data_IF_134945423777
#
_entry.id   IF_134945423777
#
_cell.length_a   1.000
_cell.length_b   1.000
_cell.length_c   1.000
_cell.angle_alpha   90.00
_cell.angle_beta   90.00
_cell.angle_gamma   90.00
#
_symmetry.space_group_name_H-M   'P 1'
#
loop_
_entity.id
_entity.type
_entity.pdbx_description
1 polymer ?
#
# COMPACT_ATOMS: atom_id res chain seq x y z
N UNK A 1 -23.81 -25.99 12.65
CA UNK A 1 -22.95 -25.96 13.30
C UNK A 1 -22.15 -24.77 12.68
N UNK A 2 -22.15 -23.19 12.63
CA UNK A 2 -21.94 -22.76 11.83
C UNK A 2 -19.93 -22.37 12.40
N UNK A 3 -19.67 -22.35 11.28
CA UNK A 3 -17.48 -22.54 11.60
C UNK A 3 -17.61 -21.01 11.67
N UNK A 4 -17.03 -20.74 12.55
CA UNK A 4 -16.64 -19.33 13.36
C UNK A 4 -16.03 -18.68 12.39
N UNK A 5 -16.16 -17.57 11.54
CA UNK A 5 -15.54 -16.83 10.59
C UNK A 5 -14.29 -16.48 11.01
N UNK A 6 -13.28 -17.60 11.20
CA UNK A 6 -11.81 -16.52 11.74
C UNK A 6 -11.65 -15.79 10.10
N UNK A 7 -11.51 -14.46 10.16
CA UNK A 7 -10.63 -13.47 9.58
C UNK A 7 -9.17 -13.01 10.18
N UNK A 8 -8.18 -13.83 9.33
CA UNK A 8 -7.12 -13.55 9.62
C UNK A 8 -6.63 -11.64 9.58
N UNK A 9 -5.42 -11.35 10.53
CA UNK A 9 -5.00 -9.89 10.54
C UNK A 9 -4.40 -9.62 8.74
N UNK A 10 -4.20 -10.60 7.98
CA UNK A 10 -3.51 -10.13 6.57
C UNK A 10 -5.17 -10.27 5.79
N UNK A 11 -6.18 -11.06 6.29
CA UNK A 11 -7.32 -10.93 5.26
C UNK A 11 -7.77 -9.43 5.84
N UNK A 12 -7.47 -8.81 7.00
CA UNK A 12 -8.01 -7.65 7.09
C UNK A 12 -7.95 -6.43 6.14
N UNK A 13 -6.38 -6.74 6.58
CA UNK A 13 -5.19 -5.44 6.28
C UNK A 13 -5.48 -5.39 4.50
N UNK A 14 -5.53 -6.65 3.93
CA UNK A 14 -5.91 -6.90 2.37
C UNK A 14 -7.27 -5.85 2.25
N UNK A 15 -8.26 -6.19 2.95
CA UNK A 15 -9.47 -5.70 2.90
C UNK A 15 -9.57 -4.24 2.92
N UNK A 16 -8.82 -3.79 4.10
CA UNK A 16 -8.20 -2.41 3.90
C UNK A 16 -8.17 -1.35 3.08
N UNK A 17 -6.99 -2.13 2.19
CA UNK A 17 -6.01 -2.08 1.22
C UNK A 17 -6.99 -1.64 -0.32
N UNK A 18 -8.07 -2.77 0.07
CA UNK A 18 -8.97 -2.91 -1.10
C UNK A 18 -9.95 -1.46 -1.18
N UNK A 19 -10.52 -1.01 0.11
CA UNK A 19 -11.30 -0.11 0.14
C UNK A 19 -10.53 0.94 0.08
N UNK A 20 -9.25 1.73 -0.22
CA UNK A 20 -8.55 2.34 -0.59
C UNK A 20 -8.92 2.87 -2.34
N UNK A 21 -9.81 2.01 -2.63
CA UNK A 21 -10.20 1.99 -4.15
C UNK A 21 -11.48 1.92 -4.35
N UNK A 22 -11.97 3.54 -5.09
CA UNK A 22 -13.42 3.71 -5.07
C UNK A 22 -13.65 3.08 -6.92
N UNK A 23 -15.15 2.63 -6.48
CA UNK A 23 -15.07 2.20 -7.93
C UNK A 23 -15.21 3.43 -8.99
N UNK A 24 -14.97 2.68 -9.99
CA UNK A 24 -14.71 3.33 -11.45
C UNK A 24 -13.12 4.43 -11.37
N UNK A 25 -12.70 4.12 -10.02
CA UNK A 25 -11.10 4.49 -9.75
C UNK A 25 -9.70 4.06 -10.45
N UNK A 26 -8.98 4.88 -11.08
CA UNK A 26 -8.02 4.60 -11.69
C UNK A 26 -7.21 3.73 -10.87
N UNK A 27 -6.24 2.73 -10.93
CA UNK A 27 -5.49 2.69 -9.61
C UNK A 27 -4.41 1.98 -10.69
N UNK A 28 -3.34 1.70 -10.04
CA UNK A 28 -1.57 1.48 -10.80
C UNK A 28 -0.86 0.96 -9.28
N UNK A 29 0.18 -0.14 -10.54
CA UNK A 29 1.30 -0.73 -9.73
C UNK A 29 2.19 -0.18 -10.27
N UNK A 30 3.16 -0.06 -9.21
CA UNK A 30 4.66 -0.30 -9.42
C UNK A 30 5.64 -1.13 -9.25
N UNK A 31 6.77 -1.73 -8.87
CA UNK A 31 7.59 -2.92 -9.09
C UNK A 31 7.19 -3.30 -7.74
N UNK A 32 7.27 -4.55 -7.56
CA UNK A 32 7.37 -5.01 -5.74
C UNK A 32 6.42 -4.67 -5.25
N UNK A 33 4.95 -4.54 -5.85
CA UNK A 33 3.95 -4.50 -4.71
C UNK A 33 2.64 -5.56 -5.06
N UNK A 34 3.66 -6.88 -4.45
CA UNK A 34 2.38 -7.94 -4.59
C UNK A 34 1.13 -7.86 -3.73
N UNK A 35 1.21 -7.28 -2.51
CA UNK A 35 -0.43 -6.64 -1.79
C UNK A 35 -0.66 -5.72 -2.29
N UNK A 36 -0.54 -4.77 -3.28
CA UNK A 36 -1.06 -4.01 -3.69
C UNK A 36 -2.06 -4.61 -5.22
N UNK A 37 -1.38 -5.78 -6.13
CA UNK A 37 -2.27 -6.45 -6.89
C UNK A 37 -3.33 -6.99 -6.31
N UNK A 38 -3.05 -7.85 -4.84
CA UNK A 38 -3.96 -8.78 -4.35
C UNK A 38 -5.24 -7.50 -4.24
N UNK A 39 -5.16 -6.50 -3.90
CA UNK A 39 -5.82 -5.54 -2.76
C UNK A 39 -7.03 -5.21 -4.37
N UNK A 40 -6.38 -5.07 -5.22
CA UNK A 40 -6.96 -4.34 -6.60
C UNK A 40 -7.63 -4.93 -7.33
N UNK A 41 -7.57 -6.72 -6.84
CA UNK A 41 -7.99 -7.99 -7.65
C UNK A 41 -8.92 -7.76 -6.76
N UNK A 42 -8.83 -8.18 -5.46
CA UNK A 42 -10.17 -7.95 -4.41
C UNK A 42 -10.99 -6.91 -4.45
N UNK A 43 -11.00 -5.58 -4.43
CA UNK A 43 -11.56 -4.52 -5.31
C UNK A 43 -12.57 -4.71 -6.03
N UNK A 44 -12.13 -5.07 -7.04
CA UNK A 44 -12.45 -5.36 -8.41
C UNK A 44 -13.50 -6.87 -8.22
N UNK A 45 -13.40 -7.81 -7.79
CA UNK A 45 -14.31 -8.53 -7.28
C UNK A 45 -15.53 -8.60 -5.83
N UNK A 46 -15.23 -7.23 -5.65
CA UNK A 46 -16.24 -6.69 -4.48
C UNK A 46 -16.88 -5.50 -4.83
N UNK A 47 -16.50 -4.61 -4.76
CA UNK A 47 -17.24 -3.14 -4.29
C UNK A 47 -16.82 -1.98 -5.26
N UNK A 48 -15.82 -2.33 -6.06
CA UNK A 48 -15.09 -1.92 -7.48
C UNK A 48 -14.45 -2.58 -8.78
N UNK A 49 -15.95 -3.07 -8.82
CA UNK A 49 -16.41 -3.40 -10.18
C UNK A 49 -15.67 -2.75 -11.21
N UNK A 50 -16.19 -1.78 -11.89
CA UNK A 50 -15.97 -0.60 -12.19
C UNK A 50 -14.11 0.19 -12.63
N UNK A 51 -13.39 -0.45 -11.21
CA UNK A 51 -12.05 0.43 -11.58
C UNK A 51 -11.49 -0.20 -13.10
N UNK A 52 -10.51 0.91 -13.09
CA UNK A 52 -9.26 0.46 -13.63
C UNK A 52 -7.83 0.34 -13.70
N UNK A 53 -7.49 -0.69 -14.00
CA UNK A 53 -5.74 -1.13 -13.54
C UNK A 53 -4.82 -0.83 -14.58
N UNK A 54 -3.92 -0.22 -13.90
CA UNK A 54 -2.75 0.30 -14.78
C UNK A 54 -1.58 -0.70 -14.33
N UNK A 55 -1.13 -1.76 -14.84
CA UNK A 55 0.01 -2.54 -14.11
C UNK A 55 1.14 -2.25 -14.32
N UNK A 56 2.39 -2.15 -14.03
CA UNK A 56 3.64 -1.92 -14.59
C UNK A 56 4.55 -2.99 -15.28
N UNK A 57 4.20 -3.99 -15.31
CA UNK A 57 4.28 -4.79 -16.54
C UNK A 57 3.78 -4.41 -17.87
N UNK A 58 3.01 -3.79 -18.37
CA UNK A 58 2.53 -3.01 -19.27
C UNK A 58 1.10 -3.45 -19.59
N UNK A 59 0.36 -3.31 -19.24
CA UNK A 59 -1.26 -4.50 -19.21
C UNK A 59 -2.35 -3.12 -18.75
N UNK A 60 -2.83 -2.90 -19.57
CA UNK A 60 -4.27 -1.83 -18.79
C UNK A 60 -5.23 -3.36 -18.95
N UNK A 61 -6.23 -3.36 -17.36
CA UNK A 61 -7.10 -4.60 -16.69
C UNK A 61 -6.74 -5.53 -17.79
N UNK A 62 -5.88 -6.31 -17.02
CA UNK A 62 -5.35 -7.56 -16.89
C UNK A 62 -6.27 -8.22 -16.09
N UNK A 63 -6.74 -9.82 -16.69
CA UNK A 63 -7.21 -10.73 -15.76
C UNK A 63 -6.36 -10.90 -14.75
N UNK A 64 -6.98 -11.16 -13.42
CA UNK A 64 -5.88 -11.46 -12.40
C UNK A 64 -6.63 -12.94 -11.31
N UNK A 65 -6.67 -14.13 -12.36
CA UNK A 65 -7.46 -15.50 -11.51
C UNK A 65 -6.86 -15.71 -10.41
N UNK A 66 -5.34 -15.22 -10.17
CA UNK A 66 -4.27 -15.67 -9.03
C UNK A 66 -3.54 -14.64 -8.56
N UNK A 67 -3.12 -14.72 -7.58
CA UNK A 67 -1.36 -13.57 -6.91
C UNK A 67 -1.45 -14.78 -7.51
N UNK A 68 -0.08 -14.33 -8.31
CA UNK A 68 0.95 -14.79 -8.75
C UNK A 68 2.66 -14.90 -7.74
N UNK A 69 3.20 -15.67 -8.21
CA UNK A 69 4.42 -15.28 -6.85
C UNK A 69 5.45 -14.15 -6.79
N UNK A 70 5.59 -13.99 -7.92
CA UNK A 70 6.52 -12.45 -8.30
C UNK A 70 5.41 -11.67 -9.04
N UNK A 71 5.60 -10.01 -8.58
CA UNK A 71 4.69 -8.72 -8.62
C UNK A 71 4.53 -8.40 -10.29
N UNK A 72 5.99 -8.96 -10.71
CA UNK A 72 6.04 -8.61 -12.39
C UNK A 72 6.21 -10.23 -13.02
N UNK A 73 5.00 -11.10 -12.81
CA UNK A 73 5.17 -12.06 -13.26
C UNK A 73 4.80 -11.96 -14.63
N UNK A 74 4.83 -12.10 -16.11
CA UNK A 74 4.28 -12.14 -16.54
C UNK A 74 2.68 -12.98 -17.64
N UNK A 75 2.42 -13.78 -16.52
CA UNK A 75 0.94 -13.93 -16.40
C UNK A 75 0.28 -12.90 -15.84
N UNK A 76 0.50 -12.02 -15.73
CA UNK A 76 -0.22 -10.37 -15.37
C UNK A 76 -0.40 -9.33 -17.04
N UNK A 77 -0.17 -10.03 -17.85
CA UNK A 77 -0.29 -9.31 -19.17
C UNK A 77 -1.59 -10.51 -19.81
N UNK A 78 -1.93 -11.23 -19.48
CA UNK A 78 -2.83 -12.18 -19.45
C UNK A 78 -4.23 -11.10 -19.43
N UNK A 79 -5.33 -11.19 -20.53
CA UNK A 79 -6.35 -10.82 -20.86
C UNK A 79 -6.79 -9.32 -20.62
N UNK A 80 -5.42 -8.40 -20.20
CA UNK A 80 -5.33 -6.93 -21.14
C UNK A 80 -6.10 -6.83 -21.97
N UNK A 81 -7.07 -5.34 -21.86
CA UNK A 81 -7.70 -4.84 -23.08
C UNK A 81 -6.66 -4.02 -24.20
N UNK A 82 -5.44 -3.49 -23.02
CA UNK A 82 -4.74 -2.69 -24.33
C UNK A 82 -2.99 -3.13 -23.49
N UNK A 83 -1.92 -2.47 -24.21
CA UNK A 83 -0.79 -2.11 -23.51
C UNK A 83 -0.68 -0.61 -22.92
N UNK A 84 0.13 -0.58 -21.94
CA UNK A 84 0.68 0.55 -21.19
C UNK A 84 1.91 0.36 -21.37
N UNK A 85 2.21 1.81 -21.84
CA UNK A 85 4.13 1.59 -21.56
C UNK A 85 4.57 2.78 -20.26
N UNK A 86 5.61 2.78 -19.96
CA UNK A 86 5.54 3.41 -18.96
C UNK A 86 5.82 4.38 -18.90
N UNK A 87 6.55 5.48 -20.02
CA UNK A 87 5.73 6.76 -20.18
C UNK A 87 4.32 7.37 -20.48
N UNK A 88 3.46 6.48 -20.98
CA UNK A 88 1.74 6.23 -20.56
C UNK A 88 1.51 6.74 -19.12
N UNK A 89 2.07 5.45 -18.31
CA UNK A 89 2.09 5.72 -17.18
C UNK A 89 2.30 7.55 -16.42
N UNK A 90 3.52 7.56 -16.79
CA UNK A 90 3.56 8.64 -16.01
C UNK A 90 2.94 9.96 -16.41
N UNK A 91 2.74 9.96 -18.01
CA UNK A 91 1.81 11.34 -18.59
C UNK A 91 0.24 10.99 -17.86
N UNK A 92 -0.69 9.63 -17.82
CA UNK A 92 -2.03 9.57 -16.91
C UNK A 92 -1.60 10.11 -15.16
N UNK A 93 -0.74 9.77 -14.75
CA UNK A 93 -0.61 10.67 -13.17
C UNK A 93 -0.30 12.09 -13.78
N UNK A 94 0.45 12.70 -14.19
CA UNK A 94 0.38 13.95 -15.05
C UNK A 94 -0.46 14.65 -15.02
N UNK A 95 -1.52 14.04 -15.80
CA UNK A 95 -2.51 14.73 -16.04
C UNK A 95 -3.89 14.50 -14.88
N UNK A 96 -3.64 13.86 -14.24
CA UNK A 96 -4.08 14.11 -12.76
C UNK A 96 -5.61 12.47 -13.14
N UNK A 97 -5.16 11.71 -13.91
CA UNK A 97 -6.02 10.43 -14.37
C UNK A 97 -5.56 9.43 -13.22
N UNK A 98 -4.60 9.07 -12.63
CA UNK A 98 -4.32 7.99 -12.04
C UNK A 98 -4.60 8.41 -10.45
N UNK A 99 -6.52 7.54 -9.64
CA UNK A 99 -6.38 8.24 -7.99
C UNK A 99 -5.77 7.47 -7.13
N UNK A 100 -5.09 5.97 -7.10
CA UNK A 100 -4.99 5.17 -6.30
C UNK A 100 -3.55 4.74 -6.42
N UNK A 101 -2.32 4.48 -5.54
CA UNK A 101 -1.31 3.89 -6.08
C UNK A 101 -0.26 3.73 -4.18
N UNK A 102 0.20 2.52 -3.65
CA UNK A 102 0.28 2.10 -2.68
C UNK A 102 1.85 2.24 -3.11
N UNK A 103 2.51 2.71 -2.18
CA UNK A 103 3.83 2.59 -1.68
C UNK A 103 4.82 2.02 -1.19
N UNK A 104 5.47 1.17 -1.22
CA UNK A 104 6.40 1.24 -0.49
C UNK A 104 7.51 1.44 0.56
N UNK A 105 8.24 1.19 1.42
CA UNK A 105 9.87 2.27 1.87
C UNK A 105 10.52 1.42 2.67
N UNK A 106 11.50 1.54 2.71
CA UNK A 106 12.71 0.93 3.87
C UNK A 106 12.42 2.25 5.25
N UNK A 107 11.97 3.58 5.22
CA UNK A 107 11.94 4.09 5.89
C UNK A 107 11.21 5.26 5.82
N UNK A 108 9.91 6.01 6.66
CA UNK A 108 9.01 6.72 6.94
C UNK A 108 8.77 7.79 8.04
N UNK A 109 9.11 8.96 7.49
CA UNK A 109 9.22 9.73 8.36
C UNK A 109 7.81 10.45 8.89
N UNK A 110 7.35 11.06 10.21
CA UNK A 110 6.17 12.10 10.64
C UNK A 110 5.88 12.76 9.73
N UNK A 111 6.17 13.32 8.69
CA UNK A 111 5.75 14.13 7.30
C UNK A 111 5.65 13.64 6.05
N UNK A 112 5.73 12.08 6.35
CA UNK A 112 5.27 11.09 5.02
C UNK A 112 6.61 11.15 3.73
N UNK A 113 7.96 11.93 4.39
CA UNK A 113 9.02 11.38 3.51
C UNK A 113 9.37 9.98 3.21
N UNK A 114 9.82 9.28 2.47
CA UNK A 114 10.32 8.00 2.85
C UNK A 114 11.50 7.78 1.92
N UNK A 115 12.32 6.73 2.57
CA UNK A 115 13.88 6.58 2.09
C UNK A 115 13.34 4.94 1.17
N UNK A 116 13.65 4.79 -0.40
CA UNK A 116 14.08 3.84 -0.82
C UNK A 116 15.31 3.85 -1.53
N UNK A 117 16.13 4.56 -0.99
CA UNK A 117 17.18 4.73 -1.59
C UNK A 117 18.68 3.74 -1.05
N UNK A 118 18.82 4.40 0.19
CA UNK A 118 20.06 3.24 1.17
C UNK A 118 20.07 4.12 2.85
N UNK A 119 20.60 3.61 3.30
CA UNK A 119 20.76 3.97 4.99
C UNK A 119 22.77 4.61 5.01
N UNK A 120 23.04 5.48 5.58
CA UNK A 120 23.90 6.15 5.91
C UNK A 120 23.51 7.86 5.07
N UNK A 121 24.30 7.99 4.17
CA UNK A 121 24.07 9.50 3.26
C UNK A 121 24.12 8.74 1.56
N UNK A 122 23.01 9.72 0.61
CA UNK A 122 23.22 9.23 -0.54
C UNK A 122 24.77 9.30 -1.49
N UNK A 123 25.52 10.04 -0.77
CA UNK A 123 26.69 10.20 -1.02
C UNK A 123 27.83 9.30 -0.81
N UNK A 124 27.87 8.55 0.62
CA UNK A 124 28.33 7.41 1.29
C UNK A 124 27.14 6.28 2.16
N UNK A 125 26.73 5.46 0.82
CA UNK A 125 25.70 4.56 1.53
C UNK A 125 26.23 3.47 2.37
N UNK A 126 25.70 2.99 3.32
CA UNK A 126 26.17 2.15 4.49
C UNK A 126 25.23 0.48 3.46
N UNK A 127 23.95 0.82 3.32
CA UNK A 127 23.33 -0.30 2.97
C UNK A 127 22.10 0.36 1.55
N UNK A 128 22.68 0.00 0.41
CA UNK A 128 21.58 0.65 -0.92
C UNK A 128 20.30 -0.96 -0.97
N UNK A 129 19.20 0.25 -0.74
CA UNK A 129 18.35 -0.15 -0.77
C UNK A 129 17.45 -0.55 -2.12
N UNK A 130 16.37 -0.94 -2.39
CA UNK A 130 16.16 -1.48 -3.50
C UNK A 130 15.70 -0.70 -4.59
N UNK A 131 15.67 1.16 -4.56
CA UNK A 131 15.76 2.27 -5.31
C UNK A 131 13.95 2.71 -5.30
N UNK A 132 14.20 3.75 -6.02
CA UNK A 132 12.77 4.59 -6.16
C UNK A 132 11.89 3.93 -7.58
N UNK A 133 12.45 3.33 -8.49
CA UNK A 133 11.81 3.31 -9.43
C UNK A 133 11.01 4.69 -9.56
N UNK A 134 9.57 5.21 -10.22
CA UNK A 134 8.99 6.01 -10.71
C UNK A 134 8.52 6.76 -9.21
N UNK A 135 8.50 6.15 -7.97
CA UNK A 135 7.64 6.60 -6.76
C UNK A 135 7.78 8.18 -6.55
N UNK A 136 8.96 8.37 -6.87
CA UNK A 136 9.20 10.34 -6.47
C UNK A 136 8.38 11.11 -7.41
N UNK A 137 8.06 10.91 -8.41
CA UNK A 137 7.00 11.10 -9.55
C UNK A 137 5.67 10.49 -9.28
N UNK A 138 5.49 9.62 -9.09
CA UNK A 138 4.09 9.25 -8.59
C UNK A 138 3.22 10.50 -7.94
N UNK A 139 4.33 10.06 -6.55
CA UNK A 139 3.67 10.63 -5.08
C UNK A 139 3.29 11.98 -5.21
N UNK A 140 3.79 12.55 -5.90
CA UNK A 140 3.29 13.85 -5.98
C UNK A 140 1.89 13.76 -7.32
N UNK A 141 1.94 12.86 -8.38
CA UNK A 141 0.68 13.54 -9.01
C UNK A 141 -0.25 12.58 -8.91
N UNK A 142 -0.60 10.85 -8.51
CA UNK A 142 -1.38 10.49 -8.36
C UNK A 142 -2.20 11.35 -7.40
N UNK A 143 -3.78 10.92 -7.23
CA UNK A 143 -4.63 11.64 -6.19
C UNK A 143 -4.84 11.61 -4.90
N UNK A 144 -4.69 10.13 -4.86
CA UNK A 144 -4.59 9.51 -3.56
C UNK A 144 -3.47 8.76 -3.14
N UNK A 145 -2.33 8.81 -2.98
CA UNK A 145 -1.22 7.87 -2.94
C UNK A 145 -1.34 7.81 -1.29
N UNK A 146 -1.21 5.99 -1.36
CA UNK A 146 -0.99 5.38 0.22
C UNK A 146 0.17 4.88 0.35
N UNK A 147 0.75 5.60 1.69
CA UNK A 147 1.86 4.52 2.45
C UNK A 147 1.83 3.32 2.57
N UNK A 148 2.38 2.21 2.28
CA UNK A 148 2.12 0.78 3.02
C UNK A 148 3.67 0.45 3.76
N UNK A 149 3.83 -0.05 4.88
CA UNK A 149 4.52 -0.52 5.24
C UNK A 149 4.18 -1.53 6.07
N UNK A 150 4.37 -3.06 5.71
CA UNK A 150 3.80 -4.40 5.60
C UNK A 150 4.14 -4.91 7.18
N UNK A 151 5.26 -4.47 8.29
CA UNK A 151 5.65 -4.70 9.02
C UNK A 151 6.35 -3.43 10.17
N UNK A 152 5.78 -2.38 10.43
CA UNK A 152 6.27 -1.64 11.32
C UNK A 152 6.84 -1.96 12.51
N UNK A 153 8.45 -1.24 12.43
CA UNK A 153 9.32 -0.98 13.89
C UNK A 153 9.61 0.67 13.49
N UNK A 154 10.41 0.65 15.19
CA UNK A 154 11.34 1.43 14.95
C UNK A 154 11.98 1.72 14.02
N UNK A 155 12.51 1.12 13.03
CA UNK A 155 13.72 0.93 11.87
C UNK A 155 13.14 1.57 10.94
N UNK A 156 11.83 1.15 10.64
CA UNK A 156 11.33 1.45 9.43
C UNK A 156 10.20 3.20 9.33
N UNK A 157 9.58 2.76 10.74
CA UNK A 157 9.15 4.15 10.96
C UNK A 157 10.21 5.48 11.94
N UNK A 158 10.69 5.92 11.14
CA UNK A 158 11.62 6.98 12.35
C UNK A 158 11.62 8.24 11.90
N UNK A 159 12.13 9.25 13.13
CA UNK A 159 11.85 10.66 13.36
C UNK A 159 12.39 11.00 12.10
N UNK A 160 13.60 10.78 11.45
CA UNK A 160 13.66 11.44 9.97
C UNK A 160 14.19 10.05 9.26
N UNK A 161 14.51 10.93 7.88
CA UNK A 161 14.42 9.40 7.26
C UNK A 161 16.12 10.16 6.54
N UNK A 162 16.92 8.91 6.72
CA UNK A 162 18.67 9.16 6.38
C UNK A 162 18.21 9.67 4.34
N UNK A 163 17.99 9.49 3.74
CA UNK A 163 17.38 9.53 2.20
C UNK A 163 15.97 10.38 2.00
N UNK A 164 15.80 11.08 1.78
CA UNK A 164 14.30 11.71 1.65
C UNK A 164 14.13 11.62 0.03
N UNK A 165 13.96 9.94 -0.53
CA UNK A 165 13.81 9.61 -1.76
C UNK A 165 12.53 10.08 -2.41
N UNK A 166 11.69 9.91 -1.23
CA UNK A 166 10.11 10.97 -2.15
C UNK A 166 9.73 11.60 -0.59
N UNK A 167 8.89 12.76 -1.58
CA UNK A 167 8.54 13.56 -0.68
C UNK A 167 6.96 14.31 -0.67
N UNK A 168 6.51 15.00 -0.73
CA UNK A 168 5.36 16.10 -1.06
C UNK A 168 4.55 16.96 -0.01
N UNK A 169 5.42 17.48 0.44
CA UNK A 169 4.92 18.77 1.45
C UNK A 169 4.12 19.59 0.92
N UNK A 170 3.22 19.30 -0.18
CA UNK A 170 1.63 19.98 -0.34
C UNK A 170 0.36 19.43 0.16
N UNK A 171 0.90 18.47 0.96
CA UNK A 171 -0.62 18.05 1.43
C UNK A 171 -0.02 16.35 2.18
N UNK A 172 -1.06 16.01 3.49
CA UNK A 172 -0.93 15.13 4.23
C UNK A 172 -1.10 13.57 2.93
N UNK A 173 -0.55 12.08 3.55
CA UNK A 173 -0.86 11.34 3.17
C UNK A 173 -0.99 9.93 3.95
N UNK A 174 -2.02 9.40 3.62
CA UNK A 174 -2.09 7.94 4.63
C UNK A 174 -1.12 6.94 4.38
N UNK A 175 -0.81 6.29 5.86
CA UNK A 175 0.45 5.40 5.70
C UNK A 175 -0.68 4.06 6.76
N UNK A 176 -0.42 2.96 6.26
CA UNK A 176 -1.19 1.77 6.47
C UNK A 176 -0.11 0.87 6.82
N UNK A 177 0.23 0.27 8.38
CA UNK A 177 0.71 -0.68 8.61
C UNK A 177 0.13 -2.01 8.80
N UNK A 178 0.85 -2.97 8.95
CA UNK A 178 0.25 -4.25 10.05
C UNK A 178 -0.11 -4.37 11.39
N UNK A 179 -0.63 -2.86 11.97
CA UNK A 179 -0.79 -2.37 12.98
C UNK A 179 -1.96 -1.37 12.83
N UNK A 180 -2.10 -0.63 11.79
CA UNK A 180 -3.07 0.53 12.03
C UNK A 180 -2.85 1.56 11.26
N UNK A 181 -3.31 2.84 10.72
CA UNK A 181 -3.67 3.83 9.74
C UNK A 181 -3.55 4.88 10.37
N UNK A 182 -1.94 5.39 9.74
CA UNK A 182 -1.83 6.99 10.13
C UNK A 182 -2.27 8.19 9.51
N UNK A 183 -2.52 9.22 9.26
CA UNK A 183 -2.25 10.59 8.63
C UNK A 183 -0.82 11.28 9.00
N UNK A 184 0.22 11.43 7.76
CA UNK A 184 1.32 12.33 8.06
C UNK A 184 1.55 13.18 7.03
N UNK A 185 1.91 14.28 7.58
CA UNK A 185 2.36 15.78 7.05
C UNK A 185 2.81 17.08 7.33
N UNK A 186 2.89 18.01 7.48
CA UNK A 186 3.50 19.52 7.62
C UNK A 186 3.22 19.39 9.26
N UNK A 187 2.65 18.67 9.59
CA UNK A 187 2.02 18.88 11.44
C UNK A 187 2.49 17.71 11.95
N UNK A 188 3.32 16.94 11.16
CA UNK A 188 3.83 15.51 12.07
C UNK A 188 2.83 13.87 11.72
N UNK A 189 2.88 13.39 12.47
CA UNK A 189 1.99 12.28 12.77
C UNK A 189 1.17 12.16 13.39
N UNK A 190 -0.26 11.79 12.92
CA UNK A 190 -1.38 11.20 13.91
C UNK A 190 -2.20 9.49 13.63
N UNK A 191 -2.01 9.04 14.68
CA UNK A 191 -2.34 7.73 14.23
C UNK A 191 -4.71 7.63 14.22
N UNK A 192 -5.29 7.31 13.26
CA UNK A 192 -6.27 7.69 12.84
C UNK A 192 -7.30 6.45 13.56
N UNK A 193 -6.34 4.76 13.42
CA UNK A 193 -7.13 3.99 13.55
C UNK A 193 -5.85 2.64 13.84
N UNK A 194 -6.68 1.63 15.15
CA UNK A 194 -5.63 0.87 15.17
C UNK A 194 -6.37 -0.43 14.78
N UNK A 195 -5.52 -1.97 14.37
CA UNK A 195 -6.49 -3.11 14.22
C UNK A 195 -6.98 -3.24 15.14
N UNK A 196 -8.31 -4.30 14.99
CA UNK A 196 -8.25 -5.12 16.25
C UNK A 196 -7.81 -5.47 17.05
N UNK A 197 -6.46 -6.32 16.54
CA UNK A 197 -5.61 -6.99 17.30
C UNK A 197 -4.26 -6.22 18.21
N UNK A 198 -4.16 -4.79 17.24
CA UNK A 198 -3.13 -4.27 18.16
C UNK A 198 -3.99 -2.97 19.56
N UNK A 199 -2.57 -2.95 19.84
CA UNK A 199 -3.46 -2.09 21.04
C UNK A 199 -2.30 -0.69 20.56
N UNK A 200 -2.78 0.32 21.37
CA UNK A 200 -2.29 1.91 21.11
C UNK A 200 -0.76 1.58 22.17
N UNK A 201 -0.05 1.02 22.77
CA UNK A 201 0.85 0.75 23.98
C UNK A 201 1.82 0.20 22.37
N UNK A 202 1.43 -0.88 22.02
CA UNK A 202 2.28 -1.77 21.15
C UNK A 202 2.29 -1.32 19.67
N UNK A 203 1.83 -0.20 19.20
CA UNK A 203 2.10 0.66 18.07
C UNK A 203 3.26 2.16 18.47
N UNK A 204 2.95 2.31 19.73
CA UNK A 204 3.98 3.54 20.64
C UNK A 204 5.14 2.69 20.16
N UNK A 205 5.15 1.64 20.98
CA UNK A 205 6.69 0.81 20.98
C UNK A 205 6.96 0.90 19.35
N UNK A 206 6.39 0.51 18.69
CA UNK A 206 7.12 0.00 17.23
C UNK A 206 6.78 1.11 16.40
N UNK A 207 6.76 2.21 16.74
CA UNK A 207 6.87 3.39 16.24
C UNK A 207 8.33 4.64 16.45
N UNK A 208 8.51 5.05 15.45
CA UNK A 208 10.23 6.00 15.87
C UNK A 208 10.32 7.26 15.94
N UNK A 209 8.82 7.30 15.20
CA UNK A 209 8.28 9.33 15.33
C UNK A 209 7.61 9.29 16.25
N UNK A 210 7.50 10.19 16.76
CA UNK A 210 6.57 11.01 17.60
C UNK A 210 4.86 10.86 16.95
N UNK A 211 3.56 10.78 17.91
CA UNK A 211 2.21 11.10 16.93
C UNK A 211 1.24 11.21 17.67
N UNK A 212 0.41 11.99 17.27
CA UNK A 212 -0.82 12.28 17.95
C UNK A 212 -1.66 11.34 18.33
N UNK A 213 -2.97 10.77 18.77
CA UNK A 213 -3.86 9.88 18.79
C UNK A 213 -5.22 11.24 18.71
N UNK A 214 -5.91 10.33 17.00
CA UNK A 214 -7.37 10.78 17.23
C UNK A 214 -8.32 10.87 18.45
N UNK A 215 -8.60 12.03 18.62
CA UNK A 215 -10.09 12.05 19.42
C UNK A 215 -11.16 10.71 19.33
N UNK A 216 -10.99 10.84 17.82
CA UNK A 216 -12.22 9.77 17.39
C UNK A 216 -11.35 8.56 16.84
N UNK A 217 -10.33 7.85 17.62
CA UNK A 217 -9.43 6.41 17.04
C UNK A 217 -10.31 5.62 16.85
N UNK A 218 -10.69 4.56 16.28
CA UNK A 218 -11.43 3.99 15.60
C UNK A 218 -10.80 2.97 15.17
N UNK A 219 -11.42 1.78 15.60
CA UNK A 219 -10.92 0.45 14.92
C UNK A 219 -11.39 -0.04 13.82
N UNK A 220 -10.08 -0.64 12.92
CA UNK A 220 -10.69 -1.18 11.84
C UNK A 220 -11.67 -2.30 11.54
N UNK A 221 -12.62 -2.23 10.34
CA UNK A 221 -13.58 -2.75 10.45
C UNK A 221 -13.10 -3.95 9.88
N UNK A 222 -13.88 -5.20 10.18
CA UNK A 222 -13.55 -6.74 9.53
C UNK A 222 -14.25 -7.25 8.14
N UNK A 223 -13.52 -7.07 7.41
CA UNK A 223 -14.23 -7.69 5.99
C UNK A 223 -15.72 -8.39 5.90
N UNK A 224 -16.42 -7.89 5.47
CA UNK A 224 -17.65 -9.40 5.17
C UNK A 224 -17.18 -10.47 4.13
N UNK A 225 -18.34 -11.16 4.74
CA UNK A 225 -18.19 -12.75 3.89
C UNK A 225 -17.51 -12.76 2.31
N UNK A 226 -18.26 -12.37 1.57
CA UNK A 226 -17.94 -12.10 0.31
C UNK A 226 -16.34 -12.02 0.21
N UNK A 227 -15.96 -10.48 0.70
CA UNK A 227 -14.48 -10.18 0.30
C UNK A 227 -13.36 -11.16 0.85
N UNK A 228 -14.01 -11.47 2.34
CA UNK A 228 -12.76 -12.77 2.95
C UNK A 228 -12.91 -13.57 1.74
N UNK A 229 -14.15 -14.24 0.53
CA UNK A 229 -13.96 -15.14 -0.51
C UNK A 229 -12.92 -15.34 -1.41
N UNK A 230 -13.59 -13.67 -1.87
CA UNK A 230 -12.84 -13.52 -2.82
C UNK A 230 -10.70 -13.17 -2.68
N UNK A 231 -10.65 -13.01 -1.41
CA UNK A 231 -9.35 -12.81 -1.07
C UNK A 231 -8.48 -14.50 -0.94
N UNK A 232 -9.67 -14.90 -0.02
CA UNK A 232 -9.12 -16.87 -0.32
C UNK A 232 -9.30 -17.35 -2.14
N UNK A 233 -10.24 -16.87 -2.96
CA UNK A 233 -10.07 -17.23 -4.16
C UNK A 233 -8.90 -16.90 -4.62
N UNK A 234 -8.34 -15.60 -4.60
CA UNK A 234 -7.72 -15.05 -5.59
C UNK A 234 -6.19 -15.64 -4.60
N UNK A 235 -5.91 -15.89 -3.90
CA UNK A 235 -4.74 -15.92 -2.87
C UNK A 235 -5.01 -17.16 -2.13
N UNK A 236 -5.34 -18.19 -3.05
CA UNK A 236 -5.41 -19.79 -2.69
C UNK A 236 -4.01 -20.37 -1.89
N UNK A 237 -2.87 -19.93 -1.93
CA UNK A 237 -1.92 -20.29 -1.51
C UNK A 237 -1.50 -19.35 -0.25
N UNK A 238 -2.09 -18.54 0.35
CA UNK A 238 -1.91 -17.49 1.49
C UNK A 238 -0.57 -17.15 1.21
N UNK A 239 -0.58 -16.60 0.13
CA UNK A 239 0.72 -15.08 0.06
C UNK A 239 0.97 -14.12 0.84
N UNK A 240 -0.10 -13.76 1.00
CA UNK A 240 -0.53 -12.45 1.79
C UNK A 240 -0.70 -12.71 3.75
N UNK A 241 -0.09 -14.20 3.92
CA UNK A 241 0.44 -14.56 5.23
C UNK A 241 1.78 -13.89 5.84
N UNK A 242 2.46 -14.76 4.35
CA UNK A 242 4.17 -14.14 4.59
C UNK A 242 4.43 -12.84 3.92
N UNK A 243 3.04 -11.63 3.61
CA UNK A 243 3.36 -10.33 3.32
C UNK A 243 3.13 -9.14 4.13
N UNK A 244 1.92 -9.76 5.01
CA UNK A 244 1.60 -8.64 5.92
C UNK A 244 2.29 -9.48 7.82
N UNK A 245 2.95 -8.51 8.53
CA UNK A 245 3.68 -8.90 9.50
C UNK A 245 4.97 -9.79 9.97
N UNK A 246 5.32 -10.49 8.68
CA UNK A 246 6.21 -10.78 8.40
C UNK A 246 8.06 -10.26 7.93
#
# INVERSE_FOLDING_TARGET
MSATLDITPAETVVSLLARQIDDGGVVATGVASPLAILAIAVARATHAPDLTYLACVGSLDPDIPTLLPSSEDLGYLDGRSAEITIPDLFDHARRGRVDTVFFGAAEVDAEGRTNMTASGSLDKPRTKFPGVAGAATLRQWVRRPVLLVPRQSRRNLVPEVQVATTRDPRRPVTLISDLGVFELGASGARLLARHPWASEAHIAERTGFAFQVSEALSVTSLPDARTVAAIRAIDPRGYRDALVGA
#
